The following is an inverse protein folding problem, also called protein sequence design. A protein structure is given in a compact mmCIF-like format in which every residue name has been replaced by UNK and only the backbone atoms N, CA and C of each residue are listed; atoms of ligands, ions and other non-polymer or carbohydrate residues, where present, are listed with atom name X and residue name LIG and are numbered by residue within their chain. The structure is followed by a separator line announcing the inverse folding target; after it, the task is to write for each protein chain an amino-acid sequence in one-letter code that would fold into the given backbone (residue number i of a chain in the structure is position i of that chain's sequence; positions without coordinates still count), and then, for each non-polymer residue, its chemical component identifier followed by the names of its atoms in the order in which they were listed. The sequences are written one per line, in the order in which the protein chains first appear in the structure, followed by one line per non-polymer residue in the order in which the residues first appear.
data_IF_689036292931
#
_entry.id   IF_689036292931
#
_cell.length_a   1.000
_cell.length_b   1.000
_cell.length_c   1.000
_cell.angle_alpha   90.00
_cell.angle_beta   90.00
_cell.angle_gamma   90.00
#
_symmetry.space_group_name_H-M   'P 1'
#
loop_
_entity.id
_entity.type
_entity.pdbx_description
1 polymer ?
#
# COMPACT_ATOMS: atom_id res chain seq x y z
N UNK A 1 6.55 -2.07 -23.79
CA UNK A 1 5.93 -3.19 -22.72
C UNK A 1 4.44 -3.58 -22.89
N UNK A 2 4.07 -4.82 -23.21
CA UNK A 2 2.39 -4.88 -23.32
C UNK A 2 1.55 -3.97 -22.21
N UNK A 3 0.45 -3.25 -22.59
CA UNK A 3 -0.59 -2.63 -22.12
C UNK A 3 -0.78 -3.66 -20.80
N UNK A 4 -0.88 -5.17 -20.88
CA UNK A 4 -1.76 -6.16 -19.94
C UNK A 4 -0.09 -6.72 -18.97
N UNK A 5 0.99 -6.69 -19.14
CA UNK A 5 2.22 -6.98 -18.45
C UNK A 5 1.91 -5.60 -17.60
N UNK A 6 2.08 -4.37 -18.03
CA UNK A 6 2.03 -2.92 -17.38
C UNK A 6 0.95 -3.20 -15.81
N UNK A 7 0.08 -3.91 -16.16
CA UNK A 7 -1.42 -3.69 -15.86
C UNK A 7 -1.44 -5.12 -14.09
N UNK A 8 -0.61 -6.05 -14.82
CA UNK A 8 -0.17 -7.72 -14.31
C UNK A 8 0.52 -6.88 -13.33
N UNK A 9 1.91 -6.76 -13.54
CA UNK A 9 3.22 -6.32 -12.43
C UNK A 9 2.54 -4.60 -11.49
N UNK A 10 2.27 -3.75 -12.12
CA UNK A 10 1.63 -3.03 -11.16
C UNK A 10 0.34 -3.84 -10.30
N UNK A 11 -0.42 -4.24 -10.61
CA UNK A 11 -1.30 -4.51 -9.57
C UNK A 11 -0.55 -5.71 -8.81
N UNK A 12 0.28 -6.80 -9.10
CA UNK A 12 1.13 -7.69 -8.10
C UNK A 12 2.17 -6.98 -7.16
N UNK A 13 2.67 -5.67 -7.80
CA UNK A 13 3.64 -4.59 -6.78
C UNK A 13 3.03 -4.17 -6.04
N UNK A 14 1.55 -3.66 -6.02
CA UNK A 14 0.42 -2.85 -5.03
C UNK A 14 0.00 -4.00 -3.97
N UNK A 15 -0.27 -5.03 -4.21
CA UNK A 15 -0.91 -5.94 -3.82
C UNK A 15 0.20 -6.94 -2.53
N UNK A 16 1.85 -7.10 -3.34
CA UNK A 16 3.00 -7.21 -1.85
C UNK A 16 2.97 -6.18 -1.26
N UNK A 17 3.08 -4.76 -1.54
CA UNK A 17 2.89 -3.49 -0.68
C UNK A 17 2.10 -3.62 0.16
N UNK A 18 0.93 -3.51 -0.03
CA UNK A 18 -0.50 -3.03 0.91
C UNK A 18 -0.35 -4.67 1.72
N UNK A 19 -0.11 -5.51 1.38
CA UNK A 19 0.17 -6.61 2.54
C UNK A 19 1.65 -6.07 3.46
N UNK A 20 2.52 -5.80 3.05
CA UNK A 20 3.51 -5.66 3.94
C UNK A 20 3.52 -4.54 4.64
N UNK A 21 2.60 -3.16 4.62
CA UNK A 21 2.26 -1.82 5.29
C UNK A 21 1.79 -2.59 6.02
N UNK A 22 0.56 -2.95 5.95
CA UNK A 22 -0.58 -4.34 6.99
C UNK A 22 0.52 -4.81 7.64
N UNK A 23 1.31 -5.76 7.95
CA UNK A 23 1.88 -6.93 8.13
C UNK A 23 2.72 -5.65 9.24
N UNK A 24 3.78 -4.55 8.85
CA UNK A 24 4.05 -3.61 9.41
C UNK A 24 3.38 -2.81 10.24
N UNK A 25 2.24 -2.24 10.09
CA UNK A 25 1.24 -2.18 10.94
C UNK A 25 0.56 -2.66 12.47
N UNK A 26 0.24 -3.80 12.08
CA UNK A 26 -0.03 -4.79 12.88
C UNK A 26 1.40 -4.95 13.81
N UNK A 27 2.66 -5.31 13.40
CA UNK A 27 3.82 -5.36 14.16
C UNK A 27 3.95 -4.31 15.11
N UNK A 28 4.06 -3.15 14.31
CA UNK A 28 4.13 -1.90 15.37
C UNK A 28 3.15 -1.54 16.12
N UNK A 29 1.75 -1.69 15.74
CA UNK A 29 0.73 -1.62 16.99
C UNK A 29 1.09 -2.18 17.77
N UNK A 30 1.20 -4.00 18.11
CA UNK A 30 1.22 -4.92 19.08
C UNK A 30 2.50 -5.37 19.60
N UNK A 31 3.21 -4.45 19.36
CA UNK A 31 5.02 -4.92 19.42
C UNK A 31 5.58 -3.64 20.34
N UNK A 32 5.29 -2.67 19.66
CA UNK A 32 6.47 -1.42 20.33
C UNK A 32 5.21 -0.44 21.15
N UNK A 33 3.87 0.19 20.75
CA UNK A 33 3.41 1.49 21.20
C UNK A 33 2.47 1.44 21.81
N UNK A 34 1.31 0.15 21.84
CA UNK A 34 0.02 -0.48 22.32
C UNK A 34 -1.13 0.73 21.19
N UNK A 35 -2.15 0.06 21.74
CA UNK A 35 -2.83 0.79 21.28
C UNK A 35 -3.40 2.93 21.05
N UNK A 36 -2.47 3.35 22.01
CA UNK A 36 -2.12 4.84 21.75
C UNK A 36 -1.58 5.24 20.77
N UNK A 37 0.07 4.14 20.12
CA UNK A 37 0.68 4.71 19.69
C UNK A 37 0.68 4.10 18.50
N UNK A 38 -0.35 2.62 17.92
CA UNK A 38 -0.58 2.25 16.94
C UNK A 38 -1.69 3.38 15.63
N UNK A 39 -2.37 4.22 16.58
CA UNK A 39 -3.19 4.99 15.94
C UNK A 39 -2.67 5.92 15.25
N UNK A 40 -1.17 6.71 15.12
CA UNK A 40 -0.75 7.50 14.15
C UNK A 40 -0.02 6.81 13.11
N UNK A 41 0.22 5.63 13.52
CA UNK A 41 0.61 4.50 12.32
C UNK A 41 -0.18 3.82 11.50
N UNK A 42 -1.83 4.19 12.00
CA UNK A 42 -2.94 3.23 11.24
C UNK A 42 -3.61 4.42 9.91
N UNK A 43 -3.05 5.45 10.77
CA UNK A 43 -3.34 7.01 9.70
C UNK A 43 -2.55 7.31 8.26
N UNK A 44 -1.39 6.96 8.98
CA UNK A 44 0.10 7.03 7.99
C UNK A 44 -0.15 5.50 6.64
N UNK A 45 -0.23 4.48 7.59
CA UNK A 45 -0.55 3.45 6.51
C UNK A 45 -1.67 3.44 5.53
N UNK A 46 -2.99 4.22 5.87
CA UNK A 46 -4.43 4.80 5.56
C UNK A 46 -3.46 5.07 4.06
N UNK A 47 -2.59 6.25 4.32
CA UNK A 47 -2.30 7.44 3.42
C UNK A 47 -1.48 6.57 2.38
N UNK A 48 -0.63 5.86 2.75
CA UNK A 48 0.10 5.56 1.95
C UNK A 48 -0.23 4.37 1.16
N UNK A 49 -1.17 3.32 1.53
CA UNK A 49 -2.20 2.88 0.81
C UNK A 49 -2.94 3.53 -0.33
N UNK A 50 -3.38 4.87 0.20
CA UNK A 50 -4.35 5.89 -1.09
C UNK A 50 -3.37 6.27 -1.96
N UNK A 51 -2.25 6.45 -1.73
CA UNK A 51 -1.11 6.70 -2.19
C UNK A 51 -0.61 5.79 -3.57
N UNK A 52 -0.29 4.62 -2.72
CA UNK A 52 -0.32 3.21 -3.99
C UNK A 52 -1.41 3.34 -4.96
N UNK A 53 -2.63 2.68 -4.21
CA UNK A 53 -3.92 2.95 -5.76
C UNK A 53 -3.48 4.13 -6.22
N UNK A 54 -3.50 5.36 -5.88
CA UNK A 54 -3.45 6.66 -6.76
C UNK A 54 -2.21 6.48 -7.49
N UNK A 55 -1.05 5.80 -7.55
CA UNK A 55 0.01 5.74 -8.27
C UNK A 55 -0.26 4.47 -9.24
N UNK A 56 -0.82 3.36 -8.95
CA UNK A 56 -1.25 1.93 -9.69
C UNK A 56 -1.94 2.76 -10.71
N UNK A 57 -3.36 3.72 -10.22
CA UNK A 57 -4.43 4.04 -11.54
C UNK A 57 -3.54 4.77 -12.38
N UNK A 58 -2.44 5.97 -11.67
CA UNK A 58 -1.60 6.91 -12.52
C UNK A 58 -1.21 6.64 -13.97
N UNK A 59 -0.18 5.12 -13.08
CA UNK A 59 0.89 4.97 -14.11
C UNK A 59 0.10 3.90 -15.01
N UNK A 60 -0.66 2.99 -14.44
CA UNK A 60 -1.13 1.76 -15.12
C UNK A 60 -2.65 2.02 -15.57
N UNK A 61 -3.71 2.97 -15.44
CA UNK A 61 -4.85 2.67 -15.70
C UNK A 61 -4.83 4.38 -16.55
N UNK A 62 -4.35 5.48 -16.30
CA UNK A 62 -4.34 7.02 -16.82
C UNK A 62 -3.87 7.04 -18.14
N UNK A 63 -2.45 6.37 -17.74
CA UNK A 63 -1.80 6.63 -19.12
C UNK A 63 -1.96 5.21 -20.18
N UNK A 64 -3.16 5.41 -20.77
CA UNK A 64 -3.67 4.40 -22.12
C UNK A 64 -2.98 5.00 -23.15
#
# INVERSE_FOLDING_TARGET
MSYNIKLLVGFIGVGIFIIFIGGLSHSISTGFAGFSGGLPFMIIAIIVCAAAIYDFWSECVRKK
#
